data_IF_439521283595
#
_entry.id   IF_439521283595
#
_cell.length_a   1.000
_cell.length_b   1.000
_cell.length_c   1.000
_cell.angle_alpha   90.00
_cell.angle_beta   90.00
_cell.angle_gamma   90.00
#
_symmetry.space_group_name_H-M   'P 1'
#
loop_
_entity.id
_entity.type
_entity.pdbx_description
1 polymer ?
#
# COMPACT_ATOMS: atom_id res chain seq x y z
N UNK A 1 14.28 9.78 11.59
CA UNK A 1 15.20 10.12 10.70
C UNK A 1 15.02 9.18 9.20
N UNK A 2 14.82 9.52 8.53
CA UNK A 2 14.20 9.71 6.82
C UNK A 2 15.68 9.15 6.31
N UNK A 3 15.97 7.92 5.82
CA UNK A 3 17.13 7.55 4.97
C UNK A 3 16.66 7.27 3.55
N UNK A 4 17.78 8.02 2.93
CA UNK A 4 17.50 8.29 1.44
C UNK A 4 17.97 7.51 0.43
N UNK A 5 17.69 6.70 -0.72
CA UNK A 5 18.52 6.09 -1.16
C UNK A 5 18.42 5.90 -3.06
N UNK A 6 18.93 6.32 -3.86
CA UNK A 6 18.63 6.48 -4.86
C UNK A 6 19.67 5.91 -5.57
N UNK A 7 19.09 5.03 -6.50
CA UNK A 7 19.61 3.96 -7.90
C UNK A 7 19.37 4.87 -9.09
N UNK A 8 20.57 5.12 -9.49
CA UNK A 8 19.68 6.01 -11.27
C UNK A 8 20.74 4.77 -12.24
N UNK A 9 19.48 4.28 -12.89
CA UNK A 9 19.28 3.34 -14.56
C UNK A 9 19.22 4.17 -15.39
N UNK A 10 19.63 4.80 -16.28
CA UNK A 10 19.51 5.66 -17.13
C UNK A 10 18.88 4.73 -18.87
N UNK A 11 19.12 3.47 -18.78
CA UNK A 11 18.84 2.52 -20.04
C UNK A 11 17.08 2.30 -19.61
N UNK A 12 16.22 2.52 -18.05
CA UNK A 12 15.04 1.96 -18.04
C UNK A 12 13.90 3.76 -18.24
N UNK A 13 12.94 3.61 -18.79
CA UNK A 13 12.14 4.71 -18.96
C UNK A 13 11.41 4.33 -18.32
N UNK A 14 11.32 4.36 -17.09
CA UNK A 14 10.11 4.15 -15.99
C UNK A 14 11.39 4.46 -14.64
N UNK A 15 10.56 5.60 -14.03
CA UNK A 15 10.54 5.35 -12.30
C UNK A 15 10.31 4.84 -11.31
N UNK A 16 10.80 4.06 -10.21
CA UNK A 16 9.95 3.75 -8.88
C UNK A 16 10.52 4.66 -7.83
N UNK A 17 9.20 5.33 -6.92
CA UNK A 17 10.03 5.24 -5.61
C UNK A 17 9.14 4.36 -4.53
N UNK A 18 9.92 4.38 -3.40
CA UNK A 18 9.43 3.79 -2.22
C UNK A 18 9.47 4.12 -1.05
N UNK A 19 8.06 4.47 -0.14
CA UNK A 19 8.67 4.40 1.22
C UNK A 19 8.37 3.00 2.19
N UNK A 20 9.59 3.16 3.01
CA UNK A 20 9.53 1.95 4.48
C UNK A 20 9.42 2.46 5.51
N UNK A 21 7.88 1.95 5.96
CA UNK A 21 7.46 2.94 7.45
C UNK A 21 7.78 1.41 8.30
N UNK A 22 8.61 1.64 9.18
CA UNK A 22 8.64 0.65 10.62
C UNK A 22 7.51 -0.01 11.07
N UNK A 23 7.68 -0.72 11.32
CA UNK A 23 6.04 -1.22 11.89
C UNK A 23 5.35 -2.47 10.95
N UNK A 24 5.20 -3.52 11.04
CA UNK A 24 4.85 -4.77 10.30
C UNK A 24 3.97 -5.48 11.03
N UNK A 25 3.79 -6.77 10.32
CA UNK A 25 2.42 -7.69 11.21
C UNK A 25 2.99 -8.33 12.48
N UNK A 26 4.52 -8.14 12.74
CA UNK A 26 5.01 -8.34 14.02
C UNK A 26 4.70 -7.78 15.48
N UNK A 27 4.21 -6.71 15.04
CA UNK A 27 4.14 -5.64 16.28
C UNK A 27 2.24 -5.36 16.46
N UNK A 28 1.42 -6.65 15.87
CA UNK A 28 0.12 -6.80 15.82
C UNK A 28 -0.15 -7.32 16.92
N UNK A 29 -0.64 -6.12 17.90
CA UNK A 29 -1.16 -6.71 19.22
C UNK A 29 -1.59 -7.99 19.23
N UNK A 30 -1.73 -9.29 20.14
CA UNK A 30 -2.77 -10.58 20.45
C UNK A 30 -4.78 -9.69 20.44
N UNK A 31 -4.86 -10.35 19.88
CA UNK A 31 -6.37 -10.07 19.58
C UNK A 31 -6.52 -8.79 18.37
N UNK A 32 -5.52 -8.39 17.99
CA UNK A 32 -5.48 -7.42 16.58
C UNK A 32 -5.30 -7.38 15.65
N UNK A 33 -4.52 -8.73 15.51
CA UNK A 33 -3.60 -9.80 14.31
C UNK A 33 -4.38 -9.32 12.60
N UNK A 34 -3.30 -8.51 11.57
CA UNK A 34 -3.91 -8.13 10.13
C UNK A 34 -4.26 -6.57 10.57
N UNK A 35 -4.05 -5.13 12.15
CA UNK A 35 -4.46 -4.53 11.87
C UNK A 35 -2.99 -3.68 10.50
N UNK A 36 -2.09 -3.91 10.66
CA UNK A 36 -1.20 -3.21 9.74
C UNK A 36 -1.59 -3.52 8.37
N UNK A 37 -2.18 -4.83 8.60
CA UNK A 37 -2.35 -4.90 6.34
C UNK A 37 -3.80 -4.18 6.58
N UNK A 38 -4.71 -3.77 7.30
CA UNK A 38 -5.99 -3.43 6.83
C UNK A 38 -5.41 -1.56 6.94
N UNK A 39 -4.36 -1.18 8.19
CA UNK A 39 -3.92 0.42 7.61
C UNK A 39 -3.36 0.42 6.58
N UNK A 40 -2.31 -0.42 6.12
CA UNK A 40 -1.01 -0.60 4.86
C UNK A 40 -2.81 -0.61 3.73
N UNK A 41 -3.66 -0.94 3.68
CA UNK A 41 -4.58 -1.12 2.61
C UNK A 41 -5.16 0.34 2.72
N UNK A 42 -5.53 0.93 3.55
CA UNK A 42 -6.05 2.09 3.60
C UNK A 42 -5.67 3.13 3.80
N UNK A 43 -4.24 3.13 3.54
CA UNK A 43 -3.26 4.55 3.18
C UNK A 43 -3.22 4.82 1.79
N UNK A 44 -3.18 3.53 1.19
CA UNK A 44 -3.53 3.93 -0.39
C UNK A 44 -5.16 3.92 -1.06
N UNK A 45 -5.85 4.19 0.18
CA UNK A 45 -7.62 4.27 -0.46
C UNK A 45 -8.28 5.72 -0.33
N UNK A 46 -7.07 7.06 -0.07
CA UNK A 46 -7.28 8.33 -0.13
C UNK A 46 -6.66 9.33 0.71
N UNK A 47 -6.05 10.56 0.19
CA UNK A 47 -5.16 11.57 0.90
C UNK A 47 -5.70 12.40 0.56
N UNK A 48 -5.43 13.74 1.71
CA UNK A 48 -5.53 14.82 1.46
C UNK A 48 -5.86 15.42 -0.19
N UNK A 49 -6.76 15.78 -0.84
CA UNK A 49 -7.47 16.45 -1.94
C UNK A 49 -7.74 15.00 -2.87
N UNK A 50 -7.39 13.67 -2.35
CA UNK A 50 -7.96 12.97 -3.52
C UNK A 50 -8.73 11.90 -2.47
N UNK A 51 -10.17 11.38 -2.93
CA UNK A 51 -10.58 10.12 -2.32
C UNK A 51 -10.30 9.29 -3.28
N UNK A 52 -10.83 8.18 -2.54
CA UNK A 52 -10.35 6.33 -3.06
C UNK A 52 -10.56 6.67 -4.69
N UNK A 53 -11.51 7.16 -4.99
CA UNK A 53 -11.94 6.97 -6.15
C UNK A 53 -11.03 8.13 -7.26
N UNK A 54 -11.08 9.21 -6.77
CA UNK A 54 -10.13 10.16 -7.89
C UNK A 54 -8.88 10.06 -7.51
N UNK A 55 -8.30 9.30 -6.45
CA UNK A 55 -7.15 8.86 -6.39
C UNK A 55 -6.67 7.87 -7.46
N UNK A 56 -7.27 7.04 -7.24
CA UNK A 56 -7.55 5.99 -8.25
C UNK A 56 -7.05 6.32 -9.79
N UNK A 57 -8.30 7.40 -9.91
CA UNK A 57 -8.34 8.00 -11.51
C UNK A 57 -7.05 8.85 -11.74
N UNK A 58 -6.54 9.71 -10.59
CA UNK A 58 -5.23 10.16 -11.12
C UNK A 58 -3.67 9.37 -10.88
N UNK A 59 -3.94 8.02 -10.46
CA UNK A 59 -2.74 7.04 -10.67
C UNK A 59 -2.85 6.41 -12.16
N UNK A 60 -4.12 6.17 -12.31
CA UNK A 60 -4.09 5.29 -13.56
C UNK A 60 -4.18 6.32 -15.18
N UNK A 61 -5.02 7.44 -14.56
CA UNK A 61 -4.42 8.23 -15.72
C UNK A 61 -2.97 9.05 -16.31
N UNK A 62 -2.26 8.90 -15.37
CA UNK A 62 -0.60 9.29 -15.47
C UNK A 62 0.27 7.72 -16.01
N UNK A 63 -0.65 6.41 -16.50
CA UNK A 63 0.22 5.43 -16.57
C UNK A 63 0.50 4.83 -15.27
N UNK A 64 0.21 5.10 -13.84
CA UNK A 64 1.23 4.58 -12.30
C UNK A 64 0.51 3.69 -12.27
N UNK A 65 1.26 3.06 -11.16
CA UNK A 65 1.21 1.94 -10.20
C UNK A 65 1.55 2.40 -8.82
N UNK A 66 0.27 2.12 -8.19
CA UNK A 66 0.35 2.18 -6.49
C UNK A 66 0.14 1.07 -6.18
N UNK A 67 1.15 0.86 -5.03
CA UNK A 67 1.61 -0.93 -4.46
C UNK A 67 1.64 -0.54 -2.73
N UNK A 68 1.18 -1.26 -2.11
CA UNK A 68 1.37 -1.21 -0.65
C UNK A 68 1.77 -2.80 -0.27
N UNK A 69 3.03 -3.08 0.04
CA UNK A 69 2.87 -4.67 0.23
C UNK A 69 3.24 -4.72 2.60
N UNK A 70 2.64 -5.62 2.92
CA UNK A 70 2.95 -5.61 4.85
C UNK A 70 4.04 -6.66 4.61
N UNK A 71 5.43 -6.45 5.29
CA UNK A 71 6.08 -7.63 6.09
C UNK A 71 5.98 -7.82 7.35
N UNK A 72 6.59 -8.36 7.79
CA UNK A 72 7.05 -8.82 9.46
C UNK A 72 7.68 -7.12 10.15
N UNK A 73 8.73 -7.02 9.59
CA UNK A 73 8.90 -5.63 10.10
C UNK A 73 8.67 -4.30 9.58
N UNK A 74 7.67 -3.98 8.42
CA UNK A 74 7.51 -2.76 8.19
C UNK A 74 6.38 -2.73 6.96
N UNK A 75 6.15 -1.89 6.71
CA UNK A 75 5.06 -2.00 5.42
C UNK A 75 5.66 -0.64 4.33
N UNK A 76 5.27 -1.70 2.92
CA UNK A 76 6.43 -0.75 2.00
C UNK A 76 4.81 -0.13 1.43
N UNK A 77 4.92 1.17 0.59
CA UNK A 77 4.23 1.84 -0.14
C UNK A 77 5.19 2.00 -1.40
N UNK A 78 4.70 1.87 -2.26
CA UNK A 78 5.30 2.49 -3.69
C UNK A 78 4.49 2.95 -5.03
N UNK A 79 5.35 3.68 -5.75
CA UNK A 79 4.33 4.10 -6.96
C UNK A 79 5.34 4.06 -7.80
N UNK A 80 5.39 3.55 -9.02
CA UNK A 80 5.91 3.15 -10.34
C UNK A 80 5.03 3.88 -11.28
N UNK A 81 5.89 4.83 -12.86
CA UNK A 81 5.41 5.45 -13.48
C UNK A 81 6.73 5.40 -14.59
N UNK A 82 6.12 5.66 -15.93
CA UNK A 82 6.92 6.56 -16.69
C UNK A 82 7.85 7.77 -16.61
N UNK A 83 8.78 8.25 -17.18
CA UNK A 83 9.60 8.82 -16.46
C UNK A 83 9.12 10.39 -16.95
N UNK A 84 8.41 10.16 -18.08
CA UNK A 84 7.69 12.19 -17.89
C UNK A 84 6.52 11.88 -17.19
N UNK A 85 5.76 11.09 -16.34
CA UNK A 85 4.96 11.37 -15.44
C UNK A 85 5.25 11.14 -14.36
N UNK A 86 6.65 10.72 -14.04
CA UNK A 86 6.92 10.51 -12.52
C UNK A 86 7.17 11.75 -11.40
N UNK A 87 7.00 12.80 -11.74
CA UNK A 87 7.21 13.80 -11.39
C UNK A 87 5.89 14.62 -10.63
N UNK A 88 4.43 13.81 -11.65
CA UNK A 88 3.41 14.17 -11.00
C UNK A 88 2.73 13.46 -10.04
N UNK A 89 2.90 11.92 -10.39
CA UNK A 89 2.91 11.10 -9.11
C UNK A 89 3.44 11.01 -7.95
N UNK A 90 4.79 11.21 -8.33
CA UNK A 90 5.99 10.85 -6.53
C UNK A 90 5.35 11.57 -5.91
N UNK A 91 4.72 13.10 -5.61
CA UNK A 91 4.19 14.01 -4.06
C UNK A 91 2.91 12.67 -3.79
N UNK A 92 2.09 12.16 -4.12
CA UNK A 92 1.23 11.52 -3.66
C UNK A 92 2.04 9.86 -2.84
N UNK A 93 2.81 10.19 -2.67
CA UNK A 93 3.74 9.04 -1.50
C UNK A 93 3.55 9.89 -0.74
N UNK A 94 4.15 10.90 -0.62
CA UNK A 94 4.53 11.99 0.45
C UNK A 94 2.61 12.50 1.25
N UNK A 95 1.93 12.41 0.48
CA UNK A 95 0.43 12.77 0.80
C UNK A 95 -0.09 11.64 1.18
N UNK A 96 -0.17 10.80 0.97
CA UNK A 96 -0.32 9.18 1.91
C UNK A 96 -0.10 9.13 3.04
N UNK A 97 1.18 9.27 3.14
CA UNK A 97 2.15 8.80 4.28
C UNK A 97 1.43 10.01 5.58
N UNK A 98 1.99 11.30 5.16
CA UNK A 98 1.63 12.44 6.04
C UNK A 98 0.25 12.97 6.13
N UNK A 99 -0.45 12.86 5.13
CA UNK A 99 -2.27 13.13 5.32
C UNK A 99 -3.25 12.38 4.76
N UNK A 100 -3.36 10.81 5.05
CA UNK A 100 -4.25 9.86 4.92
C UNK A 100 -5.39 10.16 5.36
N UNK A 101 -6.29 10.04 4.41
CA UNK A 101 -8.00 10.04 4.42
C UNK A 101 -8.62 8.63 5.00
N UNK A 102 -8.05 8.68 6.49
CA UNK A 102 -8.91 7.16 6.68
C UNK A 102 -10.20 7.02 7.53
N UNK A 103 -10.80 6.85 6.06
CA UNK A 103 -12.41 6.82 6.33
C UNK A 103 -12.88 5.35 6.70
N UNK A 104 -14.10 5.70 7.40
CA UNK A 104 -14.75 4.72 7.98
C UNK A 104 -15.16 3.82 7.44
N UNK A 105 -15.84 4.44 6.13
CA UNK A 105 -16.76 3.94 4.98
C UNK A 105 -15.24 2.84 4.33
N UNK A 106 -14.46 3.15 3.96
CA UNK A 106 -13.61 2.31 3.74
C UNK A 106 -12.46 1.44 4.15
N UNK A 107 -12.85 2.01 5.74
CA UNK A 107 -12.52 0.61 6.65
C UNK A 107 -13.02 -0.53 6.57
N UNK A 108 -14.71 -0.19 6.74
CA UNK A 108 -15.01 -1.41 6.64
C UNK A 108 -15.42 -2.50 5.39
N UNK A 109 -14.68 -1.51 4.48
CA UNK A 109 -14.55 -2.50 3.05
C UNK A 109 -13.61 -3.45 3.37
N UNK A 110 -12.02 -2.53 3.25
CA UNK A 110 -10.76 -3.21 3.63
C UNK A 110 -11.32 -4.21 4.43
N UNK A 111 -11.61 -4.50 5.80
CA UNK A 111 -11.66 -5.48 6.96
C UNK A 111 -13.05 -6.25 6.16
N UNK A 112 -14.02 -6.16 5.31
CA UNK A 112 -14.53 -7.08 4.60
C UNK A 112 -14.03 -7.85 3.74
N UNK A 113 -13.52 -7.29 2.95
CA UNK A 113 -12.31 -7.52 1.77
C UNK A 113 -11.31 -9.00 2.88
N UNK A 114 -10.52 -8.22 3.68
CA UNK A 114 -10.11 -9.23 4.42
C UNK A 114 -10.33 -10.55 4.36
N UNK A 115 -11.33 -10.20 5.84
CA UNK A 115 -12.17 -11.71 6.29
C UNK A 115 -12.53 -12.66 5.11
N UNK A 116 -12.82 -11.90 3.86
CA UNK A 116 -13.98 -13.06 2.99
C UNK A 116 -11.99 -13.47 2.12
N UNK A 117 -11.00 -12.93 2.32
CA UNK A 117 -10.32 -13.49 1.91
C UNK A 117 -9.13 -14.53 3.04
N UNK A 118 -9.40 -14.51 3.94
CA UNK A 118 -8.72 -15.50 4.94
C UNK A 118 -9.58 -16.69 5.16
N UNK A 119 -11.63 -16.37 4.86
CA UNK A 119 -12.05 -17.28 4.65
C UNK A 119 -11.78 -18.41 3.35
N UNK A 120 -11.43 -18.01 2.28
CA UNK A 120 -11.62 -18.33 0.78
C UNK A 120 -9.96 -18.95 1.25
N UNK A 121 -9.18 -18.39 1.90
CA UNK A 121 -7.60 -18.98 1.96
C UNK A 121 -7.93 -20.58 3.04
N UNK A 122 -8.78 -20.42 4.10
CA UNK A 122 -9.20 -21.73 4.62
C UNK A 122 -9.70 -22.92 4.31
N UNK A 123 -10.64 -22.30 2.99
CA UNK A 123 -11.58 -23.36 2.69
C UNK A 123 -10.80 -23.97 1.19
N UNK A 124 -9.52 -23.72 1.31
CA UNK A 124 -8.49 -23.63 -0.16
C UNK A 124 -7.48 -24.91 0.81
N UNK A 125 -8.05 -26.04 0.74
CA UNK A 125 -7.59 -27.24 1.12
C UNK A 125 -5.66 -27.47 0.57
N UNK A 126 -5.38 -27.16 -0.47
CA UNK A 126 -3.87 -27.29 -0.83
C UNK A 126 -3.24 -25.86 -0.03
N UNK A 127 -3.60 -24.90 0.60
CA UNK A 127 -3.16 -23.96 1.54
C UNK A 127 -3.00 -24.63 2.93
N UNK A 128 -3.94 -25.23 3.36
CA UNK A 128 -4.16 -25.76 4.96
C UNK A 128 -2.79 -26.75 4.92
N UNK A 129 -2.36 -27.84 3.95
CA UNK A 129 -0.98 -28.59 3.85
C UNK A 129 0.03 -27.94 4.18
N UNK A 130 0.17 -26.53 4.32
CA UNK A 130 1.89 -25.93 4.24
C UNK A 130 1.41 -24.84 5.38
N UNK A 131 0.61 -24.53 6.32
CA UNK A 131 0.21 -23.84 7.45
C UNK A 131 0.33 -25.07 8.28
N UNK A 132 2.12 -25.04 8.65
CA UNK A 132 2.15 -25.75 9.86
C UNK A 132 3.30 -24.60 10.33
#
# INVERSE_FOLDING_TARGET
MLKRYILNNKKRNFSTASIWIKGGSDEDSIGKKGINKILSSLLTRGCEGFSNFTLSEYIESHGAELNQEVFEDGISISIKSLNEHFSKVFPILDLIVKKPILSEIEFQKVKKISIDFIKKDKENLFNMCFEK
#
